data_IF_683668209154
#
_entry.id   IF_683668209154
#
_cell.length_a   1.000
_cell.length_b   1.000
_cell.length_c   1.000
_cell.angle_alpha   90.00
_cell.angle_beta   90.00
_cell.angle_gamma   90.00
#
_symmetry.space_group_name_H-M   'P 1'
#
loop_
_entity.id
_entity.type
_entity.pdbx_description
1 polymer ?
#
# COMPACT_ATOMS: atom_id res chain seq x y z
N UNK A 1 -3.28 18.05 15.03
CA UNK A 1 -2.37 16.41 14.26
C UNK A 1 -3.21 15.68 14.89
N UNK A 2 -3.88 14.86 14.19
CA UNK A 2 -4.26 13.36 14.85
C UNK A 2 -3.29 12.05 14.11
N UNK A 3 -3.20 11.51 15.00
CA UNK A 3 -2.66 9.97 14.68
C UNK A 3 -3.40 9.59 13.56
N UNK A 4 -2.78 8.99 11.98
CA UNK A 4 -3.71 8.55 11.31
C UNK A 4 -2.82 7.11 10.54
N UNK A 5 -3.19 6.52 10.15
CA UNK A 5 -2.54 5.40 9.11
C UNK A 5 -3.23 5.39 7.95
N UNK A 6 -2.29 4.98 6.89
CA UNK A 6 -2.87 4.37 5.81
C UNK A 6 -2.09 2.74 5.21
N UNK A 7 -3.38 1.95 4.61
CA UNK A 7 -2.90 0.86 4.27
C UNK A 7 -3.46 0.93 3.17
N UNK A 8 -2.50 0.33 2.25
CA UNK A 8 -2.87 0.25 0.63
C UNK A 8 -2.24 -1.10 0.33
N UNK A 9 -3.19 -1.87 -0.50
CA UNK A 9 -2.34 -2.88 -1.50
C UNK A 9 -2.00 -2.13 -2.95
N UNK A 10 -0.87 -2.15 -3.45
CA UNK A 10 -0.02 -1.41 -4.57
C UNK A 10 0.46 -2.63 -5.13
N UNK A 11 0.02 -2.63 -6.76
CA UNK A 11 0.82 -3.60 -7.75
C UNK A 11 1.88 -2.44 -8.81
N UNK A 12 2.96 -2.62 -8.13
CA UNK A 12 4.17 -2.17 -8.40
C UNK A 12 5.43 -2.70 -9.21
N UNK A 13 6.26 -2.18 -9.75
CA UNK A 13 7.60 -2.67 -10.03
C UNK A 13 8.56 -2.50 -9.00
N UNK A 14 9.16 -3.71 -8.45
CA UNK A 14 10.31 -3.73 -7.04
C UNK A 14 10.90 -2.23 -7.31
N UNK A 15 11.09 -2.00 -8.37
CA UNK A 15 12.48 -0.83 -8.27
C UNK A 15 11.84 0.86 -8.56
N UNK A 16 10.49 0.55 -8.92
CA UNK A 16 9.65 2.09 -8.99
C UNK A 16 9.24 2.09 -7.51
N UNK A 17 8.89 1.27 -6.77
CA UNK A 17 8.90 1.48 -5.00
C UNK A 17 10.04 1.76 -4.43
N UNK A 18 11.07 1.26 -5.18
CA UNK A 18 12.52 1.84 -4.24
C UNK A 18 12.66 3.57 -3.67
N UNK A 19 12.29 3.82 -5.29
CA UNK A 19 12.25 5.36 -5.72
C UNK A 19 11.16 6.03 -5.24
N UNK A 20 9.85 5.57 -5.01
CA UNK A 20 8.92 5.97 -4.39
C UNK A 20 8.55 5.96 -2.95
N UNK A 21 9.13 4.90 -2.47
CA UNK A 21 9.36 4.51 -0.74
C UNK A 21 10.09 5.62 -0.15
N UNK A 22 11.27 6.23 -1.23
CA UNK A 22 12.55 7.21 -0.71
C UNK A 22 11.97 8.90 -0.63
N UNK A 23 11.07 8.77 -1.81
CA UNK A 23 10.76 10.15 -2.19
C UNK A 23 9.04 10.42 -1.37
N UNK A 24 8.28 9.56 -0.61
CA UNK A 24 6.64 9.44 0.04
C UNK A 24 6.95 10.10 1.29
N UNK A 25 8.16 10.30 1.46
CA UNK A 25 7.52 11.06 3.39
C UNK A 25 8.23 12.80 2.98
N UNK A 26 8.52 12.83 1.89
CA UNK A 26 8.87 14.35 0.96
C UNK A 26 7.37 15.09 0.65
N UNK A 27 7.06 14.29 0.20
CA UNK A 27 6.28 14.83 -0.79
C UNK A 27 4.66 15.04 0.58
N UNK A 28 4.83 14.03 1.05
CA UNK A 28 3.62 13.90 2.14
C UNK A 28 3.49 15.55 2.84
N UNK A 29 4.65 15.39 3.73
CA UNK A 29 5.25 16.87 4.54
C UNK A 29 4.71 18.13 3.55
N UNK A 30 4.54 17.51 2.59
CA UNK A 30 4.51 19.34 1.65
C UNK A 30 2.73 19.16 1.33
N UNK A 31 2.16 17.84 1.84
CA UNK A 31 0.57 18.07 1.50
C UNK A 31 -0.12 17.91 3.10
N UNK A 32 1.25 18.08 4.25
CA UNK A 32 0.62 18.62 5.24
C UNK A 32 0.13 16.70 6.25
N UNK A 33 0.86 15.88 5.91
CA UNK A 33 1.27 14.63 6.20
C UNK A 33 2.78 14.23 6.65
N UNK A 34 2.53 14.28 8.55
CA UNK A 34 4.28 14.01 8.41
C UNK A 34 3.87 12.47 8.69
N UNK A 35 4.47 11.70 7.65
CA UNK A 35 5.08 10.68 7.82
C UNK A 35 6.19 10.06 8.64
N UNK A 36 5.58 9.45 10.05
CA UNK A 36 6.25 9.09 11.17
C UNK A 36 7.09 7.37 10.42
N UNK A 37 6.69 6.89 9.69
CA UNK A 37 6.96 5.32 9.24
C UNK A 37 6.36 5.18 7.81
N UNK A 38 6.81 4.48 6.67
CA UNK A 38 6.57 4.15 5.64
C UNK A 38 6.60 2.35 5.48
N UNK A 39 6.28 1.25 5.57
CA UNK A 39 6.66 0.04 5.68
C UNK A 39 6.04 -0.95 4.50
N UNK A 40 6.36 -1.56 3.77
CA UNK A 40 6.26 -2.05 2.57
C UNK A 40 6.29 -3.93 2.63
N UNK A 41 5.68 -5.03 2.60
CA UNK A 41 5.59 -5.67 2.53
C UNK A 41 5.14 -6.74 1.30
N UNK A 42 6.11 -7.18 0.62
CA UNK A 42 5.55 -8.24 -0.81
C UNK A 42 4.17 -9.34 0.05
N UNK A 43 3.45 -9.24 -0.61
CA UNK A 43 2.45 -10.25 -0.45
C UNK A 43 2.70 -11.48 -2.02
N UNK A 44 2.82 -12.11 -1.23
CA UNK A 44 3.13 -13.60 -1.47
C UNK A 44 1.79 -14.35 -2.15
N UNK A 45 1.43 -14.03 -3.46
CA UNK A 45 0.32 -13.86 -4.30
C UNK A 45 0.17 -15.62 -5.23
N UNK A 46 1.47 -16.39 -4.65
CA UNK A 46 1.63 -18.02 -4.85
C UNK A 46 0.03 -18.64 -4.09
N UNK A 47 -0.24 -18.07 -2.84
CA UNK A 47 -1.26 -18.55 -1.97
C UNK A 47 -2.60 -17.91 -2.52
N UNK A 48 -2.81 -16.65 -3.50
CA UNK A 48 -3.95 -15.87 -3.94
C UNK A 48 -4.31 -15.84 -5.01
N UNK A 49 -4.46 -16.68 -6.25
CA UNK A 49 -4.15 -16.30 -7.23
C UNK A 49 -5.34 -15.46 -7.65
N UNK A 50 -6.66 -15.31 -7.24
CA UNK A 50 -7.68 -14.68 -7.35
C UNK A 50 -7.52 -12.93 -6.43
N UNK A 51 -6.46 -12.58 -6.73
CA UNK A 51 -6.32 -11.04 -6.22
C UNK A 51 -6.51 -9.98 -7.46
N UNK A 52 -7.58 -9.24 -6.87
CA UNK A 52 -8.62 -8.38 -7.72
C UNK A 52 -7.26 -7.39 -8.21
N UNK A 53 -6.35 -6.99 -7.94
CA UNK A 53 -5.17 -5.80 -8.59
C UNK A 53 -4.44 -6.41 -9.77
N UNK A 54 -4.16 -8.04 -9.56
CA UNK A 54 -4.26 -9.17 -10.49
C UNK A 54 -4.76 -8.92 -12.04
N UNK A 55 -6.06 -9.48 -11.65
CA UNK A 55 -6.91 -10.06 -12.35
C UNK A 55 -6.86 -8.25 -12.89
N UNK A 56 -7.43 -6.93 -12.44
CA UNK A 56 -7.48 -5.60 -13.28
C UNK A 56 -6.50 -5.44 -14.23
N UNK A 57 -5.24 -5.89 -13.62
CA UNK A 57 -3.61 -5.96 -14.68
C UNK A 57 -4.15 -6.55 -15.54
N UNK A 58 -4.69 -7.58 -15.69
CA UNK A 58 -4.42 -8.57 -16.73
C UNK A 58 -5.32 -8.03 -17.70
N UNK A 59 -6.63 -8.00 -17.38
CA UNK A 59 -7.87 -7.15 -18.34
C UNK A 59 -7.15 -5.79 -18.82
N UNK A 60 -6.73 -4.79 -18.00
CA UNK A 60 -6.05 -3.63 -18.71
C UNK A 60 -4.92 -3.68 -19.48
N UNK A 61 -3.42 -5.09 -19.15
CA UNK A 61 -2.65 -4.63 -20.04
C UNK A 61 -2.70 -6.09 -20.96
N UNK A 62 -3.69 -6.94 -21.30
CA UNK A 62 -3.70 -8.25 -21.56
C UNK A 62 -3.01 -9.37 -21.25
N UNK A 63 -2.02 -9.59 -20.35
CA UNK A 63 -1.26 -9.65 -19.74
C UNK A 63 -0.99 -9.80 -18.06
N UNK A 64 -0.73 -11.06 -17.91
CA UNK A 64 -0.58 -11.74 -16.06
C UNK A 64 0.87 -10.68 -15.75
N UNK A 65 0.52 -9.43 -14.54
CA UNK A 65 2.35 -9.08 -14.38
C UNK A 65 3.47 -9.93 -14.01
N UNK A 66 3.76 -9.35 -14.80
CA UNK A 66 5.55 -10.41 -14.62
C UNK A 66 6.89 -9.93 -14.35
N UNK A 67 6.50 -8.27 -14.05
CA UNK A 67 7.74 -8.02 -13.22
C UNK A 67 7.36 -7.39 -12.05
N UNK A 68 5.93 -6.65 -12.32
CA UNK A 68 5.09 -6.20 -11.22
C UNK A 68 4.82 -6.86 -9.99
N UNK A 69 4.97 -6.81 -8.90
CA UNK A 69 4.95 -7.80 -7.29
C UNK A 69 3.61 -6.79 -6.92
N UNK A 70 3.16 -7.42 -5.94
CA UNK A 70 2.10 -7.08 -5.01
C UNK A 70 2.28 -6.29 -3.38
N UNK A 71 2.38 -5.31 -3.10
CA UNK A 71 2.94 -4.74 -2.06
C UNK A 71 1.85 -4.19 -1.53
N UNK A 72 2.07 -4.50 0.32
CA UNK A 72 1.13 -4.32 0.91
C UNK A 72 1.95 -2.56 1.75
N UNK A 73 1.63 -1.94 1.71
CA UNK A 73 2.19 -0.54 2.22
C UNK A 73 1.18 0.24 3.17
N UNK A 74 1.72 0.46 4.44
CA UNK A 74 1.10 0.78 5.97
C UNK A 74 1.97 1.89 5.89
N UNK A 75 1.47 3.48 5.49
CA UNK A 75 2.33 4.50 6.23
C UNK A 75 1.38 4.68 7.41
N UNK A 76 2.49 5.05 8.83
CA UNK A 76 1.96 5.55 9.85
C UNK A 76 2.55 6.84 10.38
N UNK A 77 1.48 7.87 10.19
CA UNK A 77 1.66 9.26 10.76
C UNK A 77 0.64 10.35 11.35
N UNK A 78 0.88 11.55 11.22
CA UNK A 78 0.37 12.45 12.21
C UNK A 78 -0.21 13.41 10.61
N UNK A 79 -1.35 13.80 10.72
CA UNK A 79 -1.86 15.05 9.95
C UNK A 79 -3.13 15.98 10.49
N UNK A 80 -3.85 16.84 10.19
CA UNK A 80 -5.27 17.55 10.27
C UNK A 80 -6.03 17.12 8.82
N UNK A 81 -5.38 16.73 8.09
CA UNK A 81 -6.07 16.19 7.07
C UNK A 81 -7.48 15.56 7.26
N UNK A 82 -8.49 15.26 6.57
CA UNK A 82 -9.49 14.16 6.50
C UNK A 82 -9.13 12.78 6.22
N UNK A 83 -9.54 11.43 6.58
CA UNK A 83 -9.04 10.35 5.67
C UNK A 83 -8.90 10.58 4.96
N UNK A 84 -10.02 10.87 3.85
CA UNK A 84 -9.95 10.71 2.65
C UNK A 84 -8.72 11.75 1.96
N UNK A 85 -8.80 12.92 2.23
CA UNK A 85 -7.71 13.97 1.52
C UNK A 85 -6.50 13.37 2.13
N UNK A 86 -6.06 12.71 3.58
CA UNK A 86 -4.88 11.63 3.65
C UNK A 86 -4.70 10.36 2.81
N UNK A 87 -5.65 9.72 2.18
CA UNK A 87 -5.68 8.58 0.72
C UNK A 87 -5.48 9.21 0.00
N UNK A 88 -5.79 10.45 -0.31
CA UNK A 88 -5.55 11.23 -1.62
C UNK A 88 -3.85 11.61 -1.90
N UNK A 89 -3.43 12.58 -0.30
CA UNK A 89 -1.70 12.48 -0.48
C UNK A 89 -1.33 11.52 -1.01
N UNK A 90 -1.03 10.28 -0.42
CA UNK A 90 -0.29 9.16 -0.10
C UNK A 90 -0.78 8.39 -1.54
N UNK A 91 -1.67 8.38 -2.28
CA UNK A 91 -2.01 8.17 -3.78
C UNK A 91 -1.53 8.78 -4.92
N UNK A 92 -1.41 10.17 -4.33
CA UNK A 92 -0.26 11.21 -5.13
C UNK A 92 0.98 11.13 -4.90
N UNK A 93 1.45 10.29 -4.32
CA UNK A 93 3.02 10.20 -4.06
C UNK A 93 3.12 8.68 -5.07
N UNK A 94 2.77 8.11 -5.33
CA UNK A 94 2.29 7.16 -6.28
C UNK A 94 2.82 7.17 -7.88
N UNK A 95 3.33 6.89 -8.22
CA UNK A 95 3.56 6.60 -9.99
C UNK A 95 2.05 6.71 -11.10
N UNK A 96 2.31 7.61 -11.77
CA UNK A 96 1.08 7.58 -12.44
C UNK A 96 0.49 6.30 -13.33
N UNK A 97 -0.67 5.84 -12.93
CA UNK A 97 -1.16 4.43 -14.01
C UNK A 97 -0.89 3.64 -12.38
N UNK A 98 -0.21 3.93 -11.48
CA UNK A 98 -0.30 2.59 -10.17
C UNK A 98 -1.80 1.85 -9.94
N UNK A 99 -1.92 0.72 -9.72
CA UNK A 99 -3.01 0.12 -9.19
C UNK A 99 -2.79 -0.16 -8.14
N UNK A 100 -3.85 0.04 -7.25
CA UNK A 100 -3.98 0.07 -5.81
C UNK A 100 -5.42 0.76 -5.39
N UNK A 101 -5.20 -0.36 -4.03
CA UNK A 101 -6.56 -0.07 -3.29
C UNK A 101 -6.70 0.07 -2.19
N UNK A 102 -6.97 0.39 -1.18
CA UNK A 102 -6.77 0.27 0.49
C UNK A 102 -7.56 1.86 0.94
N UNK A 103 -7.08 2.22 2.35
CA UNK A 103 -7.90 3.36 2.59
C UNK A 103 -7.23 4.18 4.04
N UNK A 104 -7.14 5.44 4.30
CA UNK A 104 -6.28 6.09 5.76
C UNK A 104 -7.71 5.41 6.95
N UNK A 105 -7.24 5.45 8.02
CA UNK A 105 -8.00 5.67 9.49
C UNK A 105 -7.37 6.21 10.40
N UNK A 106 -7.92 6.57 11.35
CA UNK A 106 -7.64 7.13 12.43
C UNK A 106 -6.90 5.66 13.55
N UNK A 107 -5.79 6.49 14.37
CA UNK A 107 -4.62 5.76 14.78
C UNK A 107 -3.63 5.24 13.94
N UNK A 108 -2.48 4.64 14.85
CA UNK A 108 -1.30 3.61 14.05
C UNK A 108 -2.26 2.49 13.76
N UNK A 109 -1.55 1.98 12.40
CA UNK A 109 -1.60 0.67 11.62
C UNK A 109 -0.51 -0.42 11.93
N UNK A 110 -0.57 -1.34 12.32
CA UNK A 110 0.63 -2.14 12.82
C UNK A 110 1.10 -2.73 11.41
N UNK A 111 2.10 -2.99 10.86
CA UNK A 111 2.74 -3.00 10.05
C UNK A 111 3.00 -4.69 9.56
N UNK A 112 2.25 -5.46 9.73
CA UNK A 112 2.72 -6.61 10.50
C UNK A 112 1.45 -7.44 9.85
N UNK A 113 1.93 -8.27 8.82
CA UNK A 113 1.01 -9.32 8.63
C UNK A 113 1.25 -10.59 9.27
N UNK A 114 0.08 -10.85 10.16
CA UNK A 114 -0.32 -12.66 10.49
C UNK A 114 -0.92 -12.99 9.40
N UNK A 115 -0.07 -13.54 8.80
CA UNK A 115 -0.13 -14.75 7.54
C UNK A 115 0.30 -15.74 8.50
N UNK A 116 0.62 -16.03 9.69
CA UNK A 116 0.17 -17.63 9.91
C UNK A 116 -0.71 -18.06 9.32
N UNK A 117 -0.64 -18.93 8.58
CA UNK A 117 -1.59 -19.34 7.63
C UNK A 117 -2.25 -20.16 9.04
N UNK A 118 -3.36 -19.65 9.94
CA UNK A 118 -4.03 -19.61 11.25
C UNK A 118 -5.57 -21.19 10.25
N UNK A 119 -5.05 -22.04 9.56
CA UNK A 119 -5.38 -23.24 9.10
C UNK A 119 -5.20 -23.96 10.27
N UNK A 120 -6.20 -24.06 11.37
CA UNK A 120 -6.70 -24.93 12.73
C UNK A 120 -6.83 -26.24 11.90
N UNK A 121 -6.09 -26.58 11.66
CA UNK A 121 -6.32 -28.65 11.47
C UNK A 121 -6.36 -29.04 12.32
N UNK A 122 -8.24 -29.10 12.86
CA UNK A 122 -8.59 -29.85 14.01
C UNK A 122 -8.14 -31.25 13.66
N UNK A 123 -7.60 -32.20 14.42
CA UNK A 123 -6.88 -33.34 14.25
C UNK A 123 -6.97 -34.03 15.46
#
# INVERSE_FOLDING_TARGET
MREISTDLNLLIRPSEWDDVAEAMPAKLADSGYEAQSVHSQIVDLTCEPDNMLVAQFAQTEGHAPSVEVLHRVVVNGSSDLDLREATKAVTAALPAGAYWYGTSHEGHTEPGVSASCAWQHDG
#
